data_IF_856117558967
#
_entry.id   IF_856117558967
#
_cell.length_a   1.000
_cell.length_b   1.000
_cell.length_c   1.000
_cell.angle_alpha   90.00
_cell.angle_beta   90.00
_cell.angle_gamma   90.00
#
_symmetry.space_group_name_H-M   'P 1'
#
loop_
_entity.id
_entity.type
_entity.pdbx_description
1 polymer ?
#
# COMPACT_ATOMS: atom_id res chain seq x y z
N UNK A 1 6.17 5.64 17.09
CA UNK A 1 6.65 6.88 16.91
C UNK A 1 5.27 7.83 16.86
N UNK A 2 5.22 8.76 16.87
CA UNK A 2 4.65 10.08 16.74
C UNK A 2 4.06 9.84 15.41
N UNK A 3 2.58 9.94 15.00
CA UNK A 3 2.48 10.21 13.63
C UNK A 3 2.49 11.55 12.76
N UNK A 4 2.97 11.82 12.18
CA UNK A 4 3.00 12.98 11.47
C UNK A 4 1.73 13.62 10.87
N UNK A 5 0.77 14.52 11.33
CA UNK A 5 -0.48 14.87 10.61
C UNK A 5 -0.27 15.46 9.23
N UNK A 6 0.99 15.96 8.92
CA UNK A 6 1.01 16.73 7.43
C UNK A 6 1.29 15.46 6.57
N UNK A 7 2.59 14.52 7.06
CA UNK A 7 2.14 13.52 5.75
C UNK A 7 1.15 12.75 5.96
N UNK A 8 0.73 12.18 6.71
CA UNK A 8 -1.26 11.72 6.63
C UNK A 8 -1.91 12.20 5.71
N UNK A 9 -1.86 13.88 5.80
CA UNK A 9 -2.70 14.69 5.15
C UNK A 9 -2.46 14.14 3.43
N UNK A 10 -0.99 14.16 3.80
CA UNK A 10 -0.48 14.12 2.25
C UNK A 10 -0.68 12.52 2.11
N UNK A 11 -0.45 11.77 2.73
CA UNK A 11 -0.86 9.98 1.84
C UNK A 11 -1.92 9.83 1.61
N UNK A 12 -3.29 10.57 2.72
CA UNK A 12 -4.78 10.68 2.24
C UNK A 12 -4.86 10.80 0.89
N UNK A 13 -4.55 12.32 0.41
CA UNK A 13 -4.85 12.55 -1.05
C UNK A 13 -4.15 11.77 -1.92
N UNK A 14 -2.75 11.18 -1.98
CA UNK A 14 -1.76 10.29 -2.60
C UNK A 14 -2.77 8.84 -2.78
N UNK A 15 -3.46 8.41 -1.73
CA UNK A 15 -4.04 7.21 -1.96
C UNK A 15 -5.17 7.58 -2.19
N UNK A 16 -6.09 8.92 -2.60
CA UNK A 16 -7.36 8.74 -2.92
C UNK A 16 -7.36 9.17 -4.64
N UNK A 17 -6.32 9.60 -5.00
CA UNK A 17 -5.73 10.25 -6.24
C UNK A 17 -5.42 8.50 -7.19
N UNK A 18 -4.43 7.90 -6.66
CA UNK A 18 -3.03 6.53 -7.19
C UNK A 18 -3.83 5.74 -6.56
N UNK A 19 -4.38 4.80 -5.31
CA UNK A 19 -4.82 3.92 -4.93
C UNK A 19 -6.30 3.60 -5.12
N UNK A 20 -7.44 4.46 -5.15
CA UNK A 20 -8.40 3.82 -4.70
C UNK A 20 -9.42 2.73 -5.88
N UNK A 21 -8.63 3.69 -7.37
CA UNK A 21 -8.85 2.32 -7.90
C UNK A 21 -9.23 1.10 -7.63
N UNK A 22 -8.33 0.46 -6.96
CA UNK A 22 -8.06 -1.01 -6.67
C UNK A 22 -8.11 -1.21 -5.09
N UNK A 23 -7.72 -0.23 -3.82
CA UNK A 23 -8.02 -0.15 -2.67
C UNK A 23 -9.05 0.56 -2.30
N UNK A 24 -9.70 -0.24 -0.86
CA UNK A 24 -10.51 0.54 -0.04
C UNK A 24 -10.47 0.45 0.86
N UNK A 25 -10.56 1.51 2.10
CA UNK A 25 -10.32 1.44 3.11
C UNK A 25 -11.92 0.78 3.87
N UNK A 26 -11.12 0.05 4.51
CA UNK A 26 -12.65 -0.84 5.49
C UNK A 26 -13.43 -1.76 4.76
N UNK A 27 -12.70 -2.32 3.39
CA UNK A 27 -13.19 -3.35 2.80
C UNK A 27 -12.30 -3.83 1.91
N UNK A 28 -12.14 -5.44 1.32
CA UNK A 28 -11.65 -6.00 0.51
C UNK A 28 -12.01 -5.47 -0.84
N UNK A 29 -11.47 -4.77 -2.25
CA UNK A 29 -11.87 -4.85 -3.23
C UNK A 29 -10.96 -5.52 -4.32
N UNK A 30 -10.59 -4.73 -5.09
CA UNK A 30 -9.62 -5.40 -5.90
C UNK A 30 -8.39 -5.71 -5.11
N UNK A 31 -7.69 -4.46 -4.37
CA UNK A 31 -6.65 -4.93 -3.94
C UNK A 31 -7.17 -5.43 -2.24
N UNK A 32 -6.20 -5.55 -1.47
CA UNK A 32 -6.52 -6.31 -0.07
C UNK A 32 -7.04 -4.10 0.34
N UNK A 33 -7.79 -4.60 1.94
CA UNK A 33 -8.10 -3.45 2.95
C UNK A 33 -6.54 -2.94 3.29
N UNK A 34 -6.24 -1.37 3.29
CA UNK A 34 -4.76 -1.08 3.71
C UNK A 34 -4.97 -1.12 5.39
N UNK A 35 -6.40 -1.58 5.94
CA UNK A 35 -6.45 -0.90 7.49
C UNK A 35 -5.78 -2.30 8.25
N UNK A 36 -4.78 -2.04 9.44
CA UNK A 36 -4.40 -2.69 9.81
C UNK A 36 -3.06 -3.42 9.40
N UNK A 37 -3.15 -2.73 8.41
CA UNK A 37 -1.66 -4.06 7.20
C UNK A 37 -0.43 -3.65 8.31
N UNK A 38 -0.43 -3.01 9.12
CA UNK A 38 1.21 -3.36 10.12
C UNK A 38 1.12 -4.26 11.36
N UNK A 39 -0.35 -4.76 10.94
CA UNK A 39 -0.65 -6.55 11.98
C UNK A 39 0.22 -7.34 11.37
N UNK A 40 0.16 -7.32 10.13
CA UNK A 40 0.66 -8.30 9.07
C UNK A 40 1.75 -8.15 8.39
N UNK A 41 1.76 -6.91 7.90
CA UNK A 41 3.54 -6.70 7.30
C UNK A 41 4.33 -5.90 7.98
N UNK A 42 5.04 -5.94 8.05
CA UNK A 42 6.44 -4.75 8.25
C UNK A 42 6.42 -3.30 7.60
N UNK A 43 6.74 -1.76 8.11
CA UNK A 43 6.57 -1.09 7.19
C UNK A 43 7.56 -1.03 6.07
N UNK A 44 9.24 -1.88 5.98
CA UNK A 44 9.55 -2.40 4.70
C UNK A 44 8.80 -2.61 3.71
N UNK A 45 8.17 -3.96 4.18
CA UNK A 45 7.18 -4.75 3.10
C UNK A 45 6.51 -4.06 2.28
N UNK A 46 5.63 -3.09 3.45
CA UNK A 46 4.89 -2.40 2.23
C UNK A 46 5.30 -0.93 1.41
N UNK A 47 6.34 -0.65 2.11
CA UNK A 47 7.21 0.53 0.92
C UNK A 47 7.43 -0.13 -0.10
N UNK A 48 7.58 -1.54 -0.45
CA UNK A 48 8.34 -1.79 -1.35
C UNK A 48 7.35 -2.25 -2.50
N UNK A 49 6.25 -2.76 -1.43
CA UNK A 49 4.91 -3.12 -2.76
C UNK A 49 4.91 -1.78 -2.93
N UNK A 50 4.54 -0.80 -2.50
CA UNK A 50 4.47 0.55 -2.98
C UNK A 50 5.21 1.26 -4.23
N UNK A 51 6.52 0.98 -3.69
CA UNK A 51 7.29 1.95 -5.15
C UNK A 51 7.54 0.57 -6.17
N UNK A 52 7.47 -0.93 -5.77
CA UNK A 52 8.00 -1.58 -6.58
C UNK A 52 7.01 -3.02 -6.99
N UNK A 53 5.86 -3.17 -6.92
CA UNK A 53 4.86 -3.82 -6.75
C UNK A 53 5.19 -5.15 -8.19
N UNK A 54 5.84 -4.73 -9.13
CA UNK A 54 6.41 -6.14 -10.08
C UNK A 54 7.34 -7.29 -9.11
N UNK A 55 8.55 -6.01 -8.99
CA UNK A 55 9.87 -6.72 -8.21
C UNK A 55 8.95 -7.82 -6.69
N UNK A 56 8.75 -7.28 -6.41
CA UNK A 56 7.83 -8.25 -4.85
C UNK A 56 7.35 -9.15 -5.33
N UNK A 57 6.11 -8.91 -6.66
CA UNK A 57 5.33 -10.07 -7.01
C UNK A 57 6.51 -11.46 -7.40
N UNK A 58 7.49 -10.95 -8.18
CA UNK A 58 8.50 -11.57 -8.71
C UNK A 58 9.71 -12.21 -7.28
N UNK A 59 9.87 -12.00 -6.63
CA UNK A 59 10.80 -12.11 -5.49
C UNK A 59 10.52 -12.17 -3.79
N UNK A 60 9.26 -11.88 -4.17
CA UNK A 60 8.34 -11.97 -2.32
C UNK A 60 7.71 -13.22 -2.47
N UNK A 61 7.80 -14.22 -1.39
CA UNK A 61 6.21 -15.20 -1.53
C UNK A 61 5.51 -14.71 -1.04
N UNK A 62 4.97 -14.09 -0.42
CA UNK A 62 4.00 -13.06 0.50
C UNK A 62 3.18 -12.22 -0.73
N UNK A 63 4.19 -11.43 -1.28
CA UNK A 63 3.39 -10.71 -2.32
C UNK A 63 3.09 -11.86 -3.37
N UNK A 64 3.40 -13.12 -4.01
CA UNK A 64 2.89 -13.73 -4.97
C UNK A 64 1.73 -14.36 -4.10
N UNK A 65 1.62 -14.71 -3.00
CA UNK A 65 0.49 -15.65 -2.07
C UNK A 65 -0.68 -14.48 -2.89
N UNK A 66 -0.64 -12.98 -2.19
CA UNK A 66 -1.73 -11.74 -2.48
C UNK A 66 -1.98 -11.94 -3.72
N UNK A 67 -1.28 -12.10 -5.09
CA UNK A 67 -1.59 -11.58 -6.37
C UNK A 67 -2.44 -12.92 -7.03
N UNK A 68 -2.24 -13.84 -6.02
CA UNK A 68 -3.27 -15.07 -6.51
C UNK A 68 -4.27 -15.10 -5.61
N UNK A 69 -4.28 -14.22 -4.31
CA UNK A 69 -5.42 -14.43 -3.52
C UNK A 69 -6.61 -13.44 -3.97
N UNK A 70 -6.11 -12.44 -4.71
CA UNK A 70 -6.72 -11.29 -5.48
C UNK A 70 -7.12 -11.90 -7.12
N UNK A 71 -7.24 -12.90 -7.59
CA UNK A 71 -7.24 -13.45 -9.13
C UNK A 71 -6.46 -13.14 -10.11
N UNK A 72 -5.37 -13.18 -9.69
CA UNK A 72 -4.00 -12.19 -10.52
C UNK A 72 -4.23 -10.95 -10.86
N UNK A 73 -4.79 -9.96 -10.02
CA UNK A 73 -5.08 -8.82 -10.42
C UNK A 73 -3.77 -7.85 -10.04
N UNK A 74 -2.95 -7.44 -11.10
CA UNK A 74 -1.46 -6.79 -10.61
C UNK A 74 -1.68 -5.19 -10.01
N UNK A 75 -1.11 -4.92 -8.94
CA UNK A 75 -0.63 -3.43 -8.73
C UNK A 75 0.09 -2.97 -9.57
N UNK A 76 -0.48 -1.82 -10.12
CA UNK A 76 0.27 -1.08 -11.02
C UNK A 76 1.19 -0.29 -10.48
N UNK A 77 2.02 0.03 -10.96
CA UNK A 77 3.35 0.94 -10.44
C UNK A 77 3.00 2.12 -10.89
N UNK A 78 2.43 2.96 -9.45
CA UNK A 78 2.08 4.67 -9.66
C UNK A 78 3.16 5.49 -9.58
N UNK A 79 4.42 5.38 -9.66
CA UNK A 79 5.47 5.70 -10.29
C UNK A 79 6.16 6.71 -8.95
N UNK A 80 5.68 6.10 -7.46
CA UNK A 80 5.99 7.46 -6.52
C UNK A 80 7.55 7.21 -6.00
N UNK A 81 7.73 8.88 -5.59
CA UNK A 81 8.63 8.64 -4.59
C UNK A 81 8.72 8.15 -3.65
N UNK A 82 9.79 8.23 -3.32
CA UNK A 82 9.98 7.90 -2.12
C UNK A 82 9.17 8.34 -1.04
N UNK A 83 9.36 9.75 -1.14
CA UNK A 83 8.29 10.57 -0.19
C UNK A 83 7.19 10.64 -0.27
N UNK A 84 6.72 10.01 -1.61
CA UNK A 84 5.22 10.01 -1.71
C UNK A 84 4.97 9.29 -1.22
N UNK A 85 5.60 7.92 -1.28
CA UNK A 85 5.20 6.43 -0.68
C UNK A 85 5.14 6.69 0.65
N UNK A 86 5.99 7.46 1.00
CA UNK A 86 6.33 7.40 2.85
C UNK A 86 5.08 8.29 3.31
N UNK A 87 4.45 8.83 2.73
CA UNK A 87 3.22 9.94 3.04
C UNK A 87 2.36 8.52 3.09
N UNK A 88 1.80 7.94 2.25
CA UNK A 88 1.18 7.21 1.67
C UNK A 88 1.56 6.40 3.00
N UNK A 89 2.05 5.89 3.52
CA UNK A 89 2.75 5.08 4.32
C UNK A 89 2.19 5.54 5.90
N UNK A 90 2.34 6.51 6.12
CA UNK A 90 2.11 7.26 7.30
C UNK A 90 0.34 7.55 7.71
N UNK A 91 0.06 7.95 6.31
CA UNK A 91 -1.93 7.69 6.34
C UNK A 91 -2.24 6.01 7.24
N UNK A 92 -1.67 5.35 6.50
CA UNK A 92 -2.14 3.74 6.83
C UNK A 92 -1.81 3.49 8.10
N UNK A 93 -0.78 4.16 8.98
CA UNK A 93 -0.53 3.96 10.05
C UNK A 93 -1.52 4.55 11.55
N UNK A 94 -2.36 5.22 10.68
CA UNK A 94 -3.68 5.78 11.38
C UNK A 94 -5.18 5.17 10.63
N UNK A 95 -4.97 4.06 10.05
CA UNK A 95 -5.91 2.57 9.39
C UNK A 95 -6.06 1.63 10.68
#
# INVERSE_FOLDING_TARGET
NEINPQLVSSGEEIFSKMCSACHKVGKKFIGPKPNKIFDRRTPEWVMNMILDPEGMVKNDPLAKALLMEFNGAPMANQNLSEEDARAVLEYFRTL
#
